data_IF_521014214068
#
_entry.id   IF_521014214068
#
_cell.length_a   1.000
_cell.length_b   1.000
_cell.length_c   1.000
_cell.angle_alpha   90.00
_cell.angle_beta   90.00
_cell.angle_gamma   90.00
#
_symmetry.space_group_name_H-M   'P 1'
#
loop_
_entity.id
_entity.type
_entity.pdbx_description
1 polymer ?
#
# COMPACT_ATOMS: atom_id res chain seq x y z
N UNK A 1 -14.32 -15.22 -3.53
CA UNK A 1 -14.43 -14.78 -2.04
C UNK A 1 -14.26 -13.76 -1.54
N UNK A 2 -15.21 -12.62 -1.21
CA UNK A 2 -14.87 -11.46 -0.91
C UNK A 2 -14.25 -11.03 0.22
N UNK A 3 -13.41 -10.69 -0.42
CA UNK A 3 -11.75 -9.87 1.09
C UNK A 3 -12.60 -8.94 1.64
N UNK A 4 -12.83 -9.46 3.12
CA UNK A 4 -13.72 -8.37 4.30
C UNK A 4 -12.92 -7.12 4.43
N UNK A 5 -12.88 -6.16 4.50
CA UNK A 5 -12.08 -5.46 4.97
C UNK A 5 -11.93 -5.15 6.52
N UNK A 6 -10.67 -5.54 6.86
CA UNK A 6 -10.38 -5.50 8.21
C UNK A 6 -10.27 -4.14 9.09
N UNK A 7 -10.55 -3.60 10.01
CA UNK A 7 -10.99 -2.44 10.51
C UNK A 7 -9.43 -2.38 11.65
N UNK A 8 -8.49 -1.15 11.55
CA UNK A 8 -7.24 -0.77 12.26
C UNK A 8 -7.11 0.12 12.69
N UNK A 9 -6.97 0.43 14.19
CA UNK A 9 -7.09 1.70 14.86
C UNK A 9 -5.53 1.89 15.31
N UNK A 10 -5.65 2.90 14.25
CA UNK A 10 -3.77 3.51 14.75
C UNK A 10 -3.50 4.92 15.65
N UNK A 11 -2.73 5.05 16.28
CA UNK A 11 -2.61 6.60 17.15
C UNK A 11 -2.07 7.31 16.17
N UNK A 12 -2.92 8.49 15.90
CA UNK A 12 -2.57 9.30 15.02
C UNK A 12 -1.18 10.41 15.61
N UNK A 13 -1.34 10.08 17.10
CA UNK A 13 -0.11 11.35 17.93
C UNK A 13 0.43 10.58 18.94
N UNK A 14 1.76 10.40 18.62
CA UNK A 14 3.43 10.01 19.92
C UNK A 14 2.98 10.26 21.04
N UNK A 15 2.20 11.58 21.14
CA UNK A 15 2.18 11.96 22.59
C UNK A 15 0.89 11.29 23.21
N UNK A 16 -0.24 11.83 22.60
CA UNK A 16 -1.47 11.56 22.56
C UNK A 16 -2.21 10.41 21.81
N UNK A 17 -2.46 9.23 22.74
CA UNK A 17 -2.96 8.26 22.28
C UNK A 17 -4.67 8.40 22.44
N UNK A 18 -5.08 9.03 22.39
CA UNK A 18 -6.57 9.32 22.45
C UNK A 18 -7.06 9.55 21.31
N UNK A 19 -6.29 10.24 20.49
CA UNK A 19 -6.56 10.53 18.90
C UNK A 19 -5.99 9.09 18.27
N UNK A 20 -7.01 8.78 17.65
CA UNK A 20 -7.04 7.43 16.78
C UNK A 20 -7.55 7.81 15.18
N UNK A 21 -6.79 7.21 14.53
CA UNK A 21 -7.56 7.29 12.94
C UNK A 21 -7.78 5.20 12.72
N UNK A 22 -8.97 5.67 12.13
CA UNK A 22 -9.59 4.17 11.58
C UNK A 22 -9.38 3.69 10.31
N UNK A 23 -8.79 2.29 10.08
CA UNK A 23 -8.26 2.22 8.68
C UNK A 23 -8.80 1.12 8.40
N UNK A 24 -10.04 0.76 6.75
CA UNK A 24 -10.02 -0.29 6.98
C UNK A 24 -9.13 -1.04 5.90
N UNK A 25 -8.59 -1.74 5.91
CA UNK A 25 -7.37 -2.41 5.05
C UNK A 25 -8.48 -3.83 4.29
N UNK A 26 -8.38 -4.02 3.14
CA UNK A 26 -9.12 -5.20 2.39
C UNK A 26 -7.66 -5.52 1.57
N UNK A 27 -7.80 -6.79 1.72
CA UNK A 27 -6.63 -8.09 0.94
C UNK A 27 -7.06 -7.65 -0.57
N UNK A 28 -5.90 -7.53 -1.05
CA UNK A 28 -5.95 -7.50 -2.43
C UNK A 28 -5.76 -8.57 -3.04
N UNK A 29 -6.54 -8.75 -4.05
CA UNK A 29 -6.40 -9.94 -4.62
C UNK A 29 -5.41 -9.81 -5.63
N UNK A 30 -5.13 -11.66 -5.80
CA UNK A 30 -3.08 -11.80 -7.03
C UNK A 30 -3.61 -10.91 -8.54
N UNK A 31 -4.90 -10.52 -8.82
CA UNK A 31 -4.93 -9.91 -10.05
C UNK A 31 -5.11 -8.37 -10.09
N UNK A 32 -5.40 -8.01 -8.90
CA UNK A 32 -4.90 -6.66 -8.47
C UNK A 32 -3.76 -6.17 -8.61
N UNK A 33 -2.76 -6.85 -7.76
CA UNK A 33 -1.01 -6.80 -7.67
C UNK A 33 -0.43 -6.63 -8.65
N UNK A 34 -1.07 -7.82 -9.71
CA UNK A 34 -0.39 -7.94 -10.57
C UNK A 34 -0.42 -6.26 -11.61
N UNK A 35 -1.63 -6.30 -11.63
CA UNK A 35 -2.01 -4.64 -12.56
C UNK A 35 -1.49 -3.86 -11.80
N UNK A 36 -1.34 -3.63 -10.55
CA UNK A 36 -0.84 -2.60 -9.98
C UNK A 36 1.06 -2.82 -10.39
N UNK A 37 1.65 -3.85 -10.41
CA UNK A 37 3.12 -4.14 -10.46
C UNK A 37 3.13 -3.68 -12.17
N UNK A 38 2.34 -3.39 -12.89
CA UNK A 38 2.22 -3.34 -14.72
C UNK A 38 2.37 -1.76 -14.49
N UNK A 39 2.06 -0.96 -13.39
CA UNK A 39 1.71 0.35 -14.07
C UNK A 39 2.58 1.40 -12.81
N UNK A 40 3.46 0.96 -12.21
CA UNK A 40 4.15 1.14 -11.18
C UNK A 40 6.04 0.64 -11.41
N UNK A 41 6.04 -0.81 -12.07
CA UNK A 41 7.65 -1.11 -12.35
C UNK A 41 7.76 -1.22 -13.85
N UNK A 42 8.76 -0.57 -13.78
CA UNK A 42 9.30 -0.34 -15.39
C UNK A 42 10.52 -0.84 -15.83
N UNK A 43 10.45 -1.60 -16.76
CA UNK A 43 11.85 -2.27 -16.91
C UNK A 43 12.45 -1.54 -17.79
N UNK A 44 13.95 -0.96 -17.82
CA UNK A 44 14.37 0.10 -18.53
C UNK A 44 15.18 -0.81 -19.74
N UNK A 45 15.98 -0.18 -20.79
CA UNK A 45 16.42 -1.10 -22.12
C UNK A 45 17.47 -1.65 -21.42
N UNK A 46 18.39 -1.58 -20.45
CA UNK A 46 19.56 -1.66 -20.24
C UNK A 46 19.32 -3.01 -18.98
N UNK A 47 18.22 -3.30 -18.98
CA UNK A 47 17.99 -4.60 -18.04
C UNK A 47 17.50 -4.12 -16.45
N UNK A 48 17.31 -3.15 -16.01
CA UNK A 48 17.40 -2.24 -14.86
C UNK A 48 15.92 -2.29 -14.71
N UNK A 49 15.50 -2.37 -13.39
CA UNK A 49 13.86 -2.13 -13.25
C UNK A 49 13.93 -0.95 -12.26
N UNK A 50 13.12 0.14 -12.48
CA UNK A 50 12.30 1.14 -12.10
C UNK A 50 11.34 0.62 -11.29
N UNK A 51 11.48 1.53 -10.17
CA UNK A 51 10.04 1.21 -9.55
C UNK A 51 9.47 2.91 -9.12
N UNK A 52 8.33 3.31 -9.56
CA UNK A 52 7.70 4.54 -8.79
C UNK A 52 7.03 4.22 -7.70
N UNK A 53 7.59 4.45 -6.65
CA UNK A 53 7.45 4.04 -5.30
C UNK A 53 6.29 5.02 -4.81
N UNK A 54 5.71 6.54 -5.42
CA UNK A 54 4.96 7.48 -5.15
C UNK A 54 3.62 6.48 -6.05
N UNK A 55 3.89 6.42 -7.25
CA UNK A 55 2.85 5.56 -8.04
C UNK A 55 1.89 4.45 -7.41
N UNK A 56 3.35 3.47 -6.79
CA UNK A 56 2.60 2.45 -5.96
C UNK A 56 1.98 2.71 -4.94
N UNK A 57 2.25 3.39 -3.80
CA UNK A 57 1.69 3.92 -2.23
C UNK A 57 0.27 4.93 -3.16
N UNK A 58 0.27 5.34 -4.03
CA UNK A 58 -1.10 5.63 -4.74
C UNK A 58 -1.85 4.88 -4.50
N UNK A 59 -1.67 4.10 -5.67
CA UNK A 59 -2.42 2.47 -5.63
C UNK A 59 -2.78 2.14 -4.64
N UNK A 60 -2.14 1.82 -3.70
CA UNK A 60 -2.20 1.19 -2.43
C UNK A 60 -3.34 1.58 -1.82
N UNK A 61 -2.88 3.06 -1.79
CA UNK A 61 -4.36 4.05 -0.63
C UNK A 61 -5.32 3.66 -1.83
N UNK A 62 -5.74 3.82 -2.82
CA UNK A 62 -6.92 3.53 -3.66
C UNK A 62 -7.57 2.03 -3.53
N UNK A 63 -6.68 1.10 -3.64
CA UNK A 63 -7.29 0.14 -3.85
C UNK A 63 -7.38 -0.85 -2.60
N UNK A 64 -6.46 -1.00 -1.76
CA UNK A 64 -6.08 -1.76 -0.14
C UNK A 64 -6.71 -0.77 0.55
N UNK A 65 -7.18 0.53 0.98
CA UNK A 65 -7.65 1.19 1.83
C UNK A 65 -9.54 1.50 1.42
N UNK A 66 -10.34 0.90 2.07
CA UNK A 66 -11.75 0.54 1.30
C UNK A 66 -12.10 2.09 2.30
N UNK A 67 -11.55 2.67 3.05
CA UNK A 67 -12.29 3.80 3.98
C UNK A 67 -11.02 4.43 5.24
N UNK A 68 -11.71 5.53 5.59
CA UNK A 68 -10.89 5.87 6.88
C UNK A 68 -11.59 7.21 7.64
N UNK A 69 -11.33 6.85 8.90
CA UNK A 69 -12.06 8.08 9.70
C UNK A 69 -10.72 8.20 10.50
N UNK A 70 -10.73 9.36 10.51
CA UNK A 70 -11.62 10.36 9.65
C UNK A 70 -11.08 10.47 8.36
N UNK A 71 -11.95 10.94 7.35
CA UNK A 71 -12.45 10.63 6.28
C UNK A 71 -11.10 11.70 5.75
N UNK A 72 -10.12 10.85 5.08
CA UNK A 72 -8.84 11.16 4.36
C UNK A 72 -8.68 10.76 2.84
N UNK A 73 -8.36 12.14 1.89
CA UNK A 73 -8.23 11.70 0.54
C UNK A 73 -7.14 11.12 0.73
N UNK A 74 -6.66 10.47 -0.59
CA UNK A 74 -5.81 10.11 -1.55
C UNK A 74 -4.11 11.13 -1.01
N UNK A 75 -4.14 12.07 -1.75
CA UNK A 75 -2.87 13.48 -1.40
C UNK A 75 -2.99 13.64 0.19
N UNK A 76 -4.00 13.51 1.24
CA UNK A 76 -4.01 13.77 2.60
C UNK A 76 -3.22 12.32 3.21
N UNK A 77 -3.57 11.00 2.38
CA UNK A 77 -2.93 9.75 3.31
C UNK A 77 -1.46 9.86 2.60
N UNK A 78 -1.04 10.35 1.18
CA UNK A 78 0.39 10.47 0.57
C UNK A 78 1.13 11.59 1.52
N UNK A 79 0.28 12.40 2.38
CA UNK A 79 1.05 13.85 3.30
C UNK A 79 0.95 13.34 4.64
N UNK A 80 0.76 12.24 5.18
CA UNK A 80 0.59 12.09 6.80
C UNK A 80 2.41 12.15 7.12
N UNK A 81 2.07 12.41 8.53
CA UNK A 81 2.94 12.92 9.61
C UNK A 81 3.83 11.28 9.24
N UNK A 82 5.07 11.12 9.12
CA UNK A 82 5.97 9.85 9.57
C UNK A 82 5.66 8.95 10.44
N UNK A 83 5.04 9.48 11.57
CA UNK A 83 4.29 8.52 12.31
C UNK A 83 3.30 7.69 11.82
N UNK A 84 2.35 8.47 11.93
CA UNK A 84 0.81 7.56 11.31
C UNK A 84 1.13 7.02 9.75
N UNK A 85 1.79 7.74 9.30
CA UNK A 85 2.19 7.03 7.53
C UNK A 85 2.76 5.25 7.77
N UNK A 86 4.16 5.45 8.72
CA UNK A 86 4.67 4.06 9.22
C UNK A 86 3.83 2.96 9.73
N UNK A 87 2.82 3.54 10.61
CA UNK A 87 1.94 2.38 11.04
C UNK A 87 0.98 2.29 9.62
N UNK A 88 0.34 3.09 8.85
CA UNK A 88 -0.64 2.49 7.68
C UNK A 88 0.05 1.58 7.25
N UNK A 89 1.24 2.39 6.51
CA UNK A 89 2.11 1.53 5.57
C UNK A 89 2.31 -0.02 6.05
N UNK A 90 2.69 0.05 6.94
CA UNK A 90 2.67 -1.47 7.40
C UNK A 90 1.55 -2.37 7.71
N UNK A 91 0.78 -1.96 7.68
CA UNK A 91 -0.32 -2.82 7.39
C UNK A 91 -0.71 -3.54 6.25
N UNK A 92 -0.35 -2.58 5.11
CA UNK A 92 0.16 -2.83 3.27
C UNK A 92 1.19 -3.74 2.85
N UNK A 93 0.76 -4.61 1.72
CA UNK A 93 1.87 -5.29 1.44
C UNK A 93 3.06 -4.08 0.58
N UNK A 94 4.18 -4.88 1.23
CA UNK A 94 5.52 -3.72 0.97
C UNK A 94 6.19 -3.93 -0.49
N UNK A 95 6.64 -3.16 -0.99
CA UNK A 95 7.09 -3.07 -2.63
C UNK A 95 8.07 -4.42 -2.55
N UNK A 96 8.73 -4.15 -1.90
CA UNK A 96 9.96 -5.94 -1.97
C UNK A 96 8.80 -6.98 -1.76
N UNK A 97 7.78 -7.56 -1.16
CA UNK A 97 7.33 -8.61 -1.20
C UNK A 97 6.45 -8.73 -2.64
N UNK A 98 6.30 -7.76 -3.59
CA UNK A 98 5.92 -7.65 -4.88
C UNK A 98 6.95 -7.91 -6.03
N UNK A 99 8.49 -7.70 -5.66
CA UNK A 99 9.54 -7.88 -6.20
C UNK A 99 10.08 -9.48 -6.12
N UNK A 100 9.92 -9.96 -4.88
CA UNK A 100 10.18 -11.28 -4.45
C UNK A 100 9.28 -12.30 -4.56
N UNK A 101 8.07 -12.18 -4.76
CA UNK A 101 6.72 -12.98 -5.07
C UNK A 101 6.57 -13.06 -6.79
N UNK A 102 5.48 -12.71 -6.89
CA UNK A 102 4.98 -12.89 -8.68
C UNK A 102 6.22 -12.35 -9.45
N UNK A 103 7.27 -11.31 -9.15
CA UNK A 103 8.13 -11.25 -10.44
C UNK A 103 9.36 -11.93 -10.42
N UNK A 104 9.83 -12.64 -9.05
CA UNK A 104 10.79 -13.81 -8.58
C UNK A 104 10.23 -15.09 -9.52
N UNK A 105 9.25 -15.59 -9.38
CA UNK A 105 8.82 -16.84 -10.01
C UNK A 105 8.32 -16.96 -11.23
N UNK A 106 8.67 -15.99 -12.16
CA UNK A 106 8.57 -15.40 -13.69
C UNK A 106 9.93 -15.36 -14.11
N UNK A 107 11.58 -15.08 -13.63
CA UNK A 107 12.45 -15.30 -13.50
C UNK A 107 13.54 -16.76 -13.81
N UNK A 108 12.74 -17.67 -13.32
CA UNK A 108 13.23 -19.08 -13.08
C UNK A 108 13.04 -19.90 -14.20
N UNK A 109 11.62 -19.64 -14.95
CA UNK A 109 11.90 -20.73 -16.17
C UNK A 109 12.42 -19.76 -17.44
#
# INVERSE_FOLDING_TARGET
>A
MNSQAVEHEIPADENDHDVVVKVWVKELSFMQLQDAIKTFVTITTAGGVDIDLAAYWKYMFAEAIEKTEPRLSIPQMLSLRPFIANQITALLPQPQDLMSGPLAAGATE
#
